data_IF_678940588964
#
_entry.id   IF_678940588964
#
_cell.length_a   1.000
_cell.length_b   1.000
_cell.length_c   1.000
_cell.angle_alpha   90.00
_cell.angle_beta   90.00
_cell.angle_gamma   90.00
#
_symmetry.space_group_name_H-M   'P 1'
#
loop_
_entity.id
_entity.type
_entity.pdbx_description
1 polymer ?
#
# COMPACT_ATOMS: atom_id res chain seq x y z
N UNK A 1 -7.91 -6.12 -13.00
CA UNK A 1 -7.73 -5.07 -11.71
C UNK A 1 -7.35 -5.75 -10.65
N UNK A 2 -6.45 -5.69 -9.99
CA UNK A 2 -6.32 -6.28 -8.41
C UNK A 2 -7.36 -5.49 -7.52
N UNK A 3 -7.43 -6.71 -6.71
CA UNK A 3 -8.08 -6.20 -5.46
C UNK A 3 -8.10 -5.38 -4.56
N UNK A 4 -6.44 -5.14 -4.60
CA UNK A 4 -5.56 -4.25 -3.60
C UNK A 4 -6.04 -2.52 -4.54
N UNK A 5 -6.14 -2.33 -5.63
CA UNK A 5 -5.71 -1.35 -6.47
C UNK A 5 -7.81 -0.84 -5.83
N UNK A 6 -8.60 -1.32 -6.12
CA UNK A 6 -9.85 -1.33 -6.15
C UNK A 6 -9.92 -0.65 -4.00
N UNK A 7 -9.29 -1.50 -3.42
CA UNK A 7 -9.27 -0.97 -1.89
C UNK A 7 -8.73 0.47 -1.64
N UNK A 8 -7.55 0.54 -2.79
CA UNK A 8 -7.13 1.94 -2.23
C UNK A 8 -7.85 3.45 -3.40
N UNK A 9 -8.54 2.83 -4.44
CA UNK A 9 -9.00 3.61 -4.84
C UNK A 9 -10.80 3.99 -3.87
N UNK A 10 -11.26 3.03 -3.15
CA UNK A 10 -12.40 3.13 -2.34
C UNK A 10 -11.64 3.84 -0.90
N UNK A 11 -10.71 3.85 -0.45
CA UNK A 11 -10.27 4.46 0.64
C UNK A 11 -10.33 6.05 0.60
N UNK A 12 -9.29 6.32 -0.85
CA UNK A 12 -8.99 7.30 -1.61
C UNK A 12 -10.53 8.21 -1.49
N UNK A 13 -11.52 7.49 -1.98
CA UNK A 13 -12.92 8.04 -2.14
C UNK A 13 -13.63 8.20 -0.74
N UNK A 14 -13.10 7.65 0.07
CA UNK A 14 -13.60 7.85 1.58
C UNK A 14 -13.56 8.94 2.33
N UNK A 15 -11.85 9.08 2.49
CA UNK A 15 -10.82 10.00 2.72
C UNK A 15 -10.73 11.96 2.15
N UNK A 16 -11.04 11.46 0.71
CA UNK A 16 -11.56 12.72 -0.17
C UNK A 16 -12.58 13.47 0.61
N UNK A 17 -13.77 13.36 0.74
CA UNK A 17 -14.51 14.44 1.78
C UNK A 17 -13.92 15.27 3.47
N UNK A 18 -13.84 14.30 3.68
CA UNK A 18 -12.99 14.48 4.92
C UNK A 18 -12.11 15.23 4.84
N UNK A 19 -11.06 15.07 4.14
CA UNK A 19 -9.62 15.54 3.78
C UNK A 19 -10.17 16.96 3.28
N UNK A 20 -11.00 17.28 2.32
CA UNK A 20 -11.94 18.85 2.28
C UNK A 20 -12.51 19.29 2.73
N UNK A 21 -12.92 18.20 3.89
CA UNK A 21 -13.53 19.56 5.04
C UNK A 21 -12.86 20.31 5.90
N UNK A 22 -11.80 19.63 5.96
CA UNK A 22 -10.79 19.73 7.25
C UNK A 22 -9.83 21.26 6.40
N UNK A 23 -9.56 21.62 5.11
CA UNK A 23 -9.66 22.18 4.23
C UNK A 23 -9.96 23.53 4.22
N UNK A 24 -11.34 23.08 3.75
CA UNK A 24 -12.67 24.19 4.16
C UNK A 24 -12.44 25.11 5.18
N UNK A 25 -12.40 24.10 6.80
CA UNK A 25 -12.66 24.74 7.86
C UNK A 25 -11.00 25.70 7.87
N UNK A 26 -9.82 25.15 7.58
CA UNK A 26 -8.71 26.26 7.75
C UNK A 26 -9.15 27.21 6.77
N UNK A 27 -9.57 27.30 5.81
CA UNK A 27 -9.22 28.52 4.83
C UNK A 27 -10.66 29.54 5.56
N UNK A 28 -11.57 28.98 5.91
CA UNK A 28 -12.86 29.95 6.79
C UNK A 28 -12.25 30.28 8.48
N UNK A 29 -11.51 29.84 8.66
CA UNK A 29 -10.47 30.42 9.85
C UNK A 29 -10.09 31.87 9.24
N UNK A 30 -8.79 31.50 8.26
CA UNK A 30 -8.12 32.41 7.68
C UNK A 30 -9.05 33.24 7.23
N UNK A 31 -10.24 33.35 6.96
CA UNK A 31 -11.12 34.42 6.15
C UNK A 31 -11.72 35.18 7.02
N UNK A 32 -12.22 35.04 7.88
CA UNK A 32 -12.47 35.36 9.21
C UNK A 32 -11.68 35.57 10.73
N UNK A 33 -10.15 35.43 10.16
CA UNK A 33 -9.30 36.10 11.14
C UNK A 33 -9.45 37.17 11.72
N UNK A 34 -9.66 38.06 11.02
CA UNK A 34 -9.64 40.03 11.91
C UNK A 34 -11.32 39.76 11.88
N UNK A 35 -12.26 38.92 11.98
CA UNK A 35 -13.77 39.58 11.61
C UNK A 35 -14.59 38.95 12.96
N UNK A 36 -13.61 37.68 13.92
CA UNK A 36 -14.78 37.23 14.67
C UNK A 36 -14.02 37.10 15.70
N UNK A 37 -14.82 37.19 17.14
CA UNK A 37 -13.96 37.83 18.20
C UNK A 37 -12.97 36.31 18.28
N UNK A 38 -11.94 36.39 19.45
CA UNK A 38 -10.98 35.71 19.32
C UNK A 38 -11.00 34.33 19.96
N UNK A 39 -11.96 34.22 20.98
CA UNK A 39 -12.34 32.95 21.94
C UNK A 39 -13.03 32.13 20.73
N UNK A 40 -14.52 32.79 19.51
CA UNK A 40 -14.69 32.20 18.49
C UNK A 40 -13.91 31.39 17.80
N UNK A 41 -12.70 32.07 17.39
CA UNK A 41 -11.59 31.67 16.39
C UNK A 41 -11.03 30.24 17.36
N UNK A 42 -10.78 30.98 18.40
CA UNK A 42 -10.12 29.42 19.16
C UNK A 42 -10.73 27.96 19.35
N UNK A 43 -12.01 28.23 19.48
CA UNK A 43 -13.05 27.44 19.15
C UNK A 43 -12.87 26.95 17.94
N UNK A 44 -12.99 27.06 16.97
CA UNK A 44 -12.45 27.23 15.36
C UNK A 44 -11.44 26.38 15.21
N UNK A 45 -10.32 27.15 15.67
CA UNK A 45 -8.65 26.66 15.43
C UNK A 45 -8.90 25.05 16.38
N UNK A 46 -9.52 24.86 17.56
CA UNK A 46 -9.54 23.18 18.36
C UNK A 46 -10.59 22.33 17.16
N UNK A 47 -11.60 23.35 16.51
CA UNK A 47 -12.27 21.87 15.65
C UNK A 47 -11.28 21.69 14.46
N UNK A 48 -10.92 22.34 13.87
CA UNK A 48 -9.40 22.33 12.87
C UNK A 48 -8.60 20.72 13.08
N UNK A 49 -7.90 21.32 14.23
CA UNK A 49 -6.91 20.70 14.93
C UNK A 49 -7.81 19.04 15.21
N UNK A 50 -8.97 18.92 16.33
CA UNK A 50 -10.01 18.03 15.84
C UNK A 50 -9.96 17.16 15.01
N UNK A 51 -10.34 17.87 13.63
CA UNK A 51 -10.49 17.25 12.08
C UNK A 51 -9.10 16.74 11.54
N UNK A 52 -8.07 17.60 11.98
CA UNK A 52 -7.11 17.26 11.32
C UNK A 52 -6.47 15.34 11.99
N UNK A 53 -6.58 15.67 13.50
CA UNK A 53 -6.00 14.25 13.83
C UNK A 53 -7.22 13.19 13.47
N UNK A 54 -8.41 13.66 13.18
CA UNK A 54 -9.53 12.58 12.72
C UNK A 54 -8.65 12.27 11.50
N UNK A 55 -8.47 12.64 10.63
CA UNK A 55 -8.16 12.46 9.37
C UNK A 55 -7.02 12.03 8.95
N UNK A 56 -5.70 12.17 10.64
CA UNK A 56 -5.05 11.60 10.35
C UNK A 56 -4.72 9.81 10.59
N UNK A 57 -5.35 9.93 11.88
CA UNK A 57 -5.88 8.28 12.24
C UNK A 57 -6.89 7.51 11.16
N UNK A 58 -7.54 8.16 10.38
CA UNK A 58 -8.27 7.15 9.47
C UNK A 58 -7.42 6.98 7.94
N UNK A 59 -6.29 8.09 8.00
CA UNK A 59 -5.55 8.14 6.77
C UNK A 59 -4.57 6.51 7.25
N UNK A 60 -3.95 6.22 8.67
CA UNK A 60 -2.78 5.44 8.74
C UNK A 60 -3.95 4.12 9.28
N UNK A 61 -5.54 4.54 9.05
CA UNK A 61 -6.17 3.27 9.21
C UNK A 61 -6.57 2.49 8.39
N UNK A 62 -6.45 3.48 6.95
CA UNK A 62 -6.37 2.91 5.78
C UNK A 62 -5.60 2.34 5.51
N UNK A 63 -4.07 3.09 5.84
CA UNK A 63 -2.69 2.23 5.33
C UNK A 63 -3.01 1.02 5.46
N UNK A 64 -3.13 0.50 6.91
CA UNK A 64 -3.26 -0.39 7.66
C UNK A 64 -3.65 -1.94 7.41
N UNK A 65 -4.88 -1.25 7.07
CA UNK A 65 -6.20 -2.06 6.26
C UNK A 65 -5.51 -2.59 4.90
N UNK A 66 -5.07 -1.67 4.58
CA UNK A 66 -4.38 -1.82 2.75
C UNK A 66 -2.69 -2.82 2.86
N UNK A 67 -2.40 -3.04 3.88
CA UNK A 67 -1.13 -3.64 4.10
C UNK A 67 -1.49 -4.78 4.60
N UNK A 68 -2.95 -5.26 5.53
CA UNK A 68 -3.08 -6.38 6.08
C UNK A 68 -3.79 -7.23 4.83
N UNK A 69 -4.50 -6.43 3.81
CA UNK A 69 -5.12 -7.11 3.12
C UNK A 69 -4.32 -7.67 1.54
N UNK A 70 -2.66 -6.92 1.37
CA UNK A 70 -1.77 -6.95 0.98
C UNK A 70 -0.66 -8.41 1.13
N UNK A 71 -0.81 -8.43 2.58
CA UNK A 71 -0.34 -9.41 2.96
C UNK A 71 -0.79 -10.42 2.79
N UNK A 72 -2.40 -10.60 3.02
CA UNK A 72 -3.69 -12.26 2.82
C UNK A 72 -3.44 -12.33 1.27
N UNK A 73 -3.48 -11.37 0.24
CA UNK A 73 -3.08 -11.84 -1.22
C UNK A 73 -1.56 -12.11 -1.70
N UNK A 74 -0.49 -11.96 -1.03
CA UNK A 74 0.78 -12.41 -1.27
C UNK A 74 1.09 -13.87 -0.76
N UNK A 75 0.72 -13.99 0.35
CA UNK A 75 0.73 -15.38 1.16
C UNK A 75 -0.02 -16.76 0.55
N UNK A 76 -0.64 -16.76 -0.06
CA UNK A 76 -1.02 -17.91 -1.22
C UNK A 76 0.23 -17.68 -2.21
N UNK A 77 0.29 -16.73 -2.97
CA UNK A 77 1.24 -16.48 -3.90
C UNK A 77 3.03 -16.43 -4.08
N UNK A 78 2.97 -16.81 -2.59
CA UNK A 78 4.38 -16.79 -2.09
C UNK A 78 4.74 -18.56 -1.58
N UNK A 79 3.72 -19.24 -1.29
CA UNK A 79 3.57 -20.69 -1.73
C UNK A 79 3.26 -21.38 -2.84
N UNK A 80 2.42 -20.89 -3.53
CA UNK A 80 2.18 -20.88 -5.39
C UNK A 80 4.18 -21.47 -6.04
N UNK A 81 4.36 -19.57 -5.22
CA UNK A 81 5.88 -19.69 -6.12
C UNK A 81 6.76 -20.73 -5.86
N UNK A 82 7.42 -20.58 -4.05
CA UNK A 82 7.42 -22.20 -3.70
C UNK A 82 7.21 -23.30 -4.31
N UNK A 83 6.49 -23.87 -4.58
CA UNK A 83 5.63 -25.21 -5.08
C UNK A 83 6.53 -25.02 -6.66
N UNK A 84 6.42 -23.96 -6.99
CA UNK A 84 6.75 -24.02 -8.59
C UNK A 84 7.88 -23.50 -8.48
N UNK A 85 8.90 -23.51 -8.23
CA UNK A 85 9.99 -23.30 -7.90
C UNK A 85 11.04 -24.63 -7.36
N UNK A 86 10.03 -25.26 -6.94
CA UNK A 86 10.70 -26.49 -6.35
C UNK A 86 10.24 -27.51 -7.63
N UNK A 87 9.14 -27.64 -7.95
CA UNK A 87 9.00 -28.45 -9.34
C UNK A 87 9.78 -27.91 -10.64
N UNK A 88 10.11 -26.68 -10.75
CA UNK A 88 11.17 -26.48 -11.55
C UNK A 88 12.63 -27.32 -11.54
N UNK A 89 13.11 -27.13 -10.42
CA UNK A 89 14.16 -27.75 -9.43
C UNK A 89 14.54 -29.01 -10.00
N UNK A 90 13.75 -29.79 -9.70
CA UNK A 90 13.54 -30.84 -10.01
C UNK A 90 13.55 -31.28 -11.33
N UNK A 91 12.88 -30.85 -12.16
CA UNK A 91 12.60 -31.08 -13.47
C UNK A 91 13.48 -30.70 -14.49
N UNK A 92 14.09 -30.08 -14.18
CA UNK A 92 15.36 -29.62 -15.08
C UNK A 92 16.64 -29.75 -14.33
N UNK A 93 16.97 -30.40 -13.14
CA UNK A 93 17.31 -30.78 -12.50
C UNK A 93 18.69 -29.79 -11.33
N UNK A 94 18.11 -28.49 -11.44
CA UNK A 94 19.00 -27.44 -10.47
C UNK A 94 19.57 -28.09 -8.89
N UNK A 95 20.57 -27.90 -8.77
CA UNK A 95 20.75 -28.03 -7.35
C UNK A 95 20.37 -26.73 -6.35
N UNK A 96 20.03 -25.56 -6.75
CA UNK A 96 19.95 -24.36 -6.36
C UNK A 96 19.37 -23.72 -6.76
N UNK A 97 18.08 -22.87 -6.80
CA UNK A 97 17.69 -21.57 -7.05
C UNK A 97 17.75 -20.67 -6.32
N UNK A 98 18.11 -19.58 -6.75
CA UNK A 98 18.22 -18.23 -5.84
C UNK A 98 17.47 -17.33 -6.63
N UNK A 99 17.07 -16.14 -5.65
CA UNK A 99 16.99 -14.89 -6.01
C UNK A 99 17.94 -14.10 -6.18
N UNK A 100 17.95 -13.26 -7.73
CA UNK A 100 18.87 -12.32 -8.15
C UNK A 100 19.38 -11.50 -7.14
N UNK A 101 17.87 -10.78 -6.37
CA UNK A 101 18.48 -9.79 -5.58
C UNK A 101 19.10 -10.44 -4.11
N UNK A 102 19.02 -11.70 -3.68
CA UNK A 102 20.15 -12.28 -2.67
C UNK A 102 21.22 -11.40 -2.49
N UNK A 103 21.55 -11.28 -1.20
CA UNK A 103 22.95 -10.33 -1.37
C UNK A 103 23.99 -11.81 -1.11
N UNK A 104 25.18 -11.09 -1.86
CA UNK A 104 25.95 -12.08 -2.17
C UNK A 104 26.17 -12.83 -3.83
N UNK A 105 25.08 -12.29 -4.35
CA UNK A 105 25.08 -12.21 -5.63
C UNK A 105 25.52 -11.64 -6.41
N UNK A 106 26.60 -11.67 -7.12
CA UNK A 106 27.29 -10.15 -7.14
C UNK A 106 27.47 -10.21 -9.28
N UNK A 107 26.91 -11.77 -9.64
CA UNK A 107 26.96 -11.68 -11.11
C UNK A 107 26.12 -13.17 -11.55
N UNK A 108 25.31 -12.69 -12.56
CA UNK A 108 24.03 -14.05 -13.02
C UNK A 108 23.97 -13.92 -14.44
N UNK A 109 25.02 -15.12 -15.00
CA UNK A 109 24.22 -14.70 -17.00
C UNK A 109 22.59 -14.69 -17.19
N UNK A 110 22.38 -14.23 -18.13
CA UNK A 110 20.60 -14.52 -18.14
C UNK A 110 20.29 -15.89 -19.04
N UNK A 111 21.57 -16.29 -19.36
CA UNK A 111 21.68 -17.83 -19.62
C UNK A 111 21.06 -18.71 -18.35
N UNK A 112 20.84 -18.21 -16.86
CA UNK A 112 20.59 -19.14 -16.26
C UNK A 112 19.51 -18.42 -15.57
N UNK A 113 19.05 -17.26 -15.75
CA UNK A 113 17.53 -16.90 -15.35
C UNK A 113 16.44 -17.43 -16.11
N UNK A 114 15.59 -18.27 -14.90
CA UNK A 114 14.43 -19.14 -15.14
C UNK A 114 13.37 -18.37 -14.97
N UNK A 115 13.14 -16.87 -14.62
CA UNK A 115 11.97 -15.91 -14.25
C UNK A 115 11.18 -16.11 -15.31
N UNK A 116 11.18 -16.38 -16.65
CA UNK A 116 9.92 -16.15 -17.25
C UNK A 116 9.69 -18.22 -17.01
N UNK A 117 10.17 -19.14 -16.84
CA UNK A 117 9.62 -20.12 -16.76
C UNK A 117 9.00 -20.27 -15.27
N UNK A 118 9.41 -20.06 -14.45
CA UNK A 118 8.39 -19.73 -13.37
C UNK A 118 7.49 -18.76 -13.31
N UNK A 119 7.25 -17.56 -14.04
CA UNK A 119 5.81 -16.95 -14.14
C UNK A 119 5.13 -17.64 -15.04
N UNK A 120 5.43 -18.28 -15.78
CA UNK A 120 4.81 -19.77 -17.07
C UNK A 120 3.87 -20.92 -15.99
N UNK A 121 4.62 -21.27 -14.95
CA UNK A 121 3.93 -22.00 -14.40
C UNK A 121 3.37 -21.78 -13.20
N UNK A 122 3.53 -20.17 -12.93
CA UNK A 122 2.49 -19.76 -12.18
C UNK A 122 1.11 -19.70 -12.92
N UNK A 123 1.00 -19.62 -14.06
CA UNK A 123 -0.36 -19.09 -14.80
C UNK A 123 -0.77 -20.35 -15.30
N UNK A 124 -0.27 -21.45 -15.56
CA UNK A 124 -0.72 -22.35 -15.79
C UNK A 124 -1.87 -23.03 -14.55
N UNK A 125 -1.57 -22.78 -13.41
CA UNK A 125 -2.40 -22.79 -12.44
C UNK A 125 -4.38 -22.22 -12.18
#
# INVERSE_FOLDING_TARGET
ESTLTQLEEKKKKELEPRSARCKKMQEEIEAQRFVLADDVIQERMIEFQSCQRDLERDFQAAKDEIAVQNRKLLAPLAKKLEEAVKEIGKSKGFDLVLDRSTPGVLYAPESLDITDLVVKRLNEN
#
